data_IF_076768329722
#
_entry.id   IF_076768329722
#
_cell.length_a   1.000
_cell.length_b   1.000
_cell.length_c   1.000
_cell.angle_alpha   90.00
_cell.angle_beta   90.00
_cell.angle_gamma   90.00
#
_symmetry.space_group_name_H-M   'P 1'
#
loop_
_entity.id
_entity.type
_entity.pdbx_description
1 polymer ?
2 polymer ?
3 polymer ?
4 polymer ?
5 non-polymer ?
6 non-polymer ?
7 water ?
#
loop_
_entity_poly.entity_id
_entity_poly.type
_entity_poly.pdbx_seq_one_letter_code
_entity_poly.pdbx_strand_id
1 'polyribonucleotide' '(GTP)GCCGUGUGCCUUGCGCCGGGAAACCACGCAAGGGAUGGUGUCAAAUUCGGCGAAACCUAAGCGCCCGCCCGGGCGUAUGGCAACGCCGAGCCAAGCUUCGCAGCCAUUGCACUCCGGCUGCGAUGAAGGUGUAGAGACUAGACGGCACCCACCUAAGGCAAACGCUAUGGUGAAGGCAUAGUCCAGGGAGUGGCG(A23)' ?
2 'polydeoxyribonucleotide/polyribonucleotide hybrid' 'AAGCCACACAAACCA(DG)' ?
3 'polydeoxyribonucleotide/polyribonucleotide hybrid' 'CA(DT)ACGGCC' ?
#
# COMPACT_ATOMS: atom_id res chain seq x y z
N UNK D 1 -0.68 -17.98 -0.05
CA UNK D 1 0.02 -16.81 -0.56
C UNK D 1 -0.24 -15.55 0.26
N UNK D 2 -1.44 -15.44 0.82
CA UNK D 2 -1.86 -14.27 1.60
C UNK D 2 -1.88 -14.54 3.11
N UNK D 3 -1.31 -13.61 3.88
CA UNK D 3 -1.31 -13.70 5.34
C UNK D 3 -2.57 -13.07 5.93
N UNK D 4 -2.61 -12.97 7.26
CA UNK D 4 -3.80 -12.53 7.98
C UNK D 4 -4.02 -11.01 7.87
N UNK D 5 -5.29 -10.58 7.71
CA UNK D 5 -5.71 -9.19 7.46
C UNK D 5 -5.10 -8.13 8.39
N UNK D 6 -5.03 -6.90 7.89
CA UNK D 6 -4.47 -5.76 8.63
C UNK D 6 -5.03 -4.42 8.14
N UNK D 7 -4.83 -3.36 8.94
CA UNK D 7 -5.20 -1.99 8.56
C UNK D 7 -4.38 -1.46 7.39
N UNK D 8 -3.13 -1.91 7.30
CA UNK D 8 -2.19 -1.46 6.27
C UNK D 8 -1.85 -2.62 5.32
N UNK D 9 -1.56 -2.28 4.07
CA UNK D 9 -1.20 -3.27 3.06
C UNK D 9 0.23 -3.11 2.54
N UNK D 10 0.91 -4.23 2.33
CA UNK D 10 2.26 -4.25 1.77
C UNK D 10 2.22 -4.40 0.25
N UNK D 11 2.99 -3.56 -0.43
CA UNK D 11 3.04 -3.56 -1.90
C UNK D 11 4.50 -3.66 -2.35
N UNK D 12 4.78 -4.54 -3.31
CA UNK D 12 6.14 -4.72 -3.83
C UNK D 12 6.23 -4.78 -5.35
N UNK D 13 7.43 -5.05 -5.85
CA UNK D 13 7.73 -5.11 -7.29
C UNK D 13 7.28 -3.85 -8.03
N UNK D 14 8.02 -2.76 -7.82
CA UNK D 14 7.70 -1.48 -8.45
C UNK D 14 8.93 -0.93 -9.17
N UNK D 15 8.70 -0.02 -10.11
CA UNK D 15 9.78 0.65 -10.81
C UNK D 15 10.40 1.70 -9.90
N UNK D 16 11.71 1.60 -9.69
CA UNK D 16 12.42 2.40 -8.69
C UNK D 16 12.96 3.73 -9.21
N UNK D 17 12.64 4.06 -10.46
CA UNK D 17 13.05 5.34 -11.06
C UNK D 17 12.20 6.50 -10.55
N UNK D 18 10.95 6.22 -10.19
CA UNK D 18 10.00 7.23 -9.73
C UNK D 18 10.42 7.80 -8.36
N UNK D 19 10.30 9.12 -8.20
CA UNK D 19 10.64 9.81 -6.97
C UNK D 19 9.66 9.53 -5.83
N UNK D 20 10.05 9.92 -4.62
CA UNK D 20 9.21 9.75 -3.42
C UNK D 20 7.95 10.63 -3.47
N UNK D 21 8.13 11.87 -3.94
CA UNK D 21 7.04 12.84 -3.96
C UNK D 21 5.99 12.54 -5.03
N UNK D 22 6.43 11.94 -6.14
CA UNK D 22 5.54 11.64 -7.27
C UNK D 22 4.67 10.39 -7.03
N UNK D 23 5.26 9.37 -6.42
CA UNK D 23 4.58 8.08 -6.23
C UNK D 23 3.46 8.13 -5.19
N UNK D 24 3.57 9.05 -4.23
CA UNK D 24 2.55 9.23 -3.20
C UNK D 24 1.25 9.79 -3.77
N UNK D 25 1.36 10.53 -4.87
CA UNK D 25 0.21 11.13 -5.54
C UNK D 25 -0.62 10.11 -6.33
N UNK D 26 0.08 9.19 -7.01
CA UNK D 26 -0.56 8.17 -7.84
C UNK D 26 -1.48 7.23 -7.06
N UNK D 27 -1.12 6.99 -5.79
CA UNK D 27 -1.90 6.12 -4.91
C UNK D 27 -3.13 6.84 -4.33
N UNK D 28 -3.05 8.17 -4.26
CA UNK D 28 -4.13 8.99 -3.69
C UNK D 28 -5.28 9.23 -4.68
N UNK D 29 -5.31 8.44 -5.75
CA UNK D 29 -6.36 8.54 -6.76
C UNK D 29 -6.98 7.17 -7.06
N UNK D 30 -6.12 6.15 -7.18
CA UNK D 30 -6.56 4.79 -7.49
C UNK D 30 -7.14 4.07 -6.27
N UNK D 31 -6.47 4.22 -5.12
CA UNK D 31 -6.86 3.54 -3.88
C UNK D 31 -7.74 4.38 -2.95
N UNK D 32 -7.81 5.68 -3.20
CA UNK D 32 -8.61 6.60 -2.39
C UNK D 32 -10.12 6.37 -2.53
N UNK D 33 -10.53 5.78 -3.64
CA UNK D 33 -11.94 5.46 -3.88
C UNK D 33 -12.36 4.13 -3.25
N UNK D 34 -11.38 3.31 -2.87
CA UNK D 34 -11.62 2.08 -2.11
C UNK D 34 -11.86 2.38 -0.64
N UNK D 35 -11.56 3.61 -0.24
CA UNK D 35 -11.66 4.06 1.15
C UNK D 35 -10.67 5.18 1.37
N UNK D 36 -10.94 6.03 2.37
CA UNK D 36 -10.09 7.17 2.65
C UNK D 36 -8.74 6.74 3.23
N UNK D 37 -7.67 7.25 2.64
CA UNK D 37 -6.30 6.93 3.06
C UNK D 37 -5.88 7.88 4.19
N UNK D 38 -5.41 7.30 5.30
CA UNK D 38 -4.92 8.08 6.42
C UNK D 38 -3.52 8.65 6.13
N UNK D 39 -2.56 7.76 5.87
CA UNK D 39 -1.19 8.16 5.54
C UNK D 39 -0.50 7.13 4.63
N UNK D 40 0.49 7.60 3.86
CA UNK D 40 1.27 6.73 2.97
C UNK D 40 2.75 6.78 3.35
N UNK D 41 3.32 5.61 3.64
CA UNK D 41 4.74 5.49 3.94
C UNK D 41 5.50 4.91 2.75
N UNK D 42 6.39 5.72 2.19
CA UNK D 42 7.24 5.30 1.07
C UNK D 42 8.68 5.75 1.32
N UNK D 43 9.62 4.84 1.10
CA UNK D 43 11.04 5.15 1.19
C UNK D 43 11.81 4.59 0.01
N UNK D 44 12.88 5.28 -0.38
CA UNK D 44 13.68 4.91 -1.54
C UNK D 44 14.96 4.17 -1.13
N UNK D 45 15.12 3.97 0.18
CA UNK D 45 16.30 3.31 0.74
C UNK D 45 16.38 1.84 0.34
N UNK D 46 17.61 1.31 0.30
CA UNK D 46 17.89 -0.04 -0.19
C UNK D 46 16.98 -1.13 0.38
N UNK D 47 16.65 -1.01 1.67
CA UNK D 47 15.80 -1.98 2.35
C UNK D 47 14.31 -1.73 2.07
N UNK D 48 13.96 -0.47 1.78
CA UNK D 48 12.56 -0.07 1.66
C UNK D 48 12.13 0.35 0.24
N UNK D 49 13.06 0.30 -0.71
CA UNK D 49 12.78 0.73 -2.09
C UNK D 49 11.84 -0.20 -2.84
N UNK D 50 11.03 0.37 -3.72
CA UNK D 50 10.05 -0.37 -4.50
C UNK D 50 8.92 -0.94 -3.65
N UNK D 51 8.70 -0.32 -2.49
CA UNK D 51 7.72 -0.79 -1.51
C UNK D 51 6.87 0.37 -0.99
N UNK D 52 5.59 0.10 -0.77
CA UNK D 52 4.64 1.11 -0.32
C UNK D 52 3.68 0.59 0.75
N UNK D 53 3.33 1.46 1.69
CA UNK D 53 2.38 1.13 2.75
C UNK D 53 1.16 2.06 2.69
N UNK D 54 -0.01 1.48 2.51
CA UNK D 54 -1.26 2.26 2.39
C UNK D 54 -2.16 2.01 3.61
N UNK D 55 -2.38 3.06 4.39
CA UNK D 55 -3.18 2.98 5.61
C UNK D 55 -4.64 3.39 5.36
N UNK D 56 -5.56 2.48 5.63
CA UNK D 56 -6.99 2.77 5.54
C UNK D 56 -7.61 2.93 6.93
N UNK D 57 -8.82 3.47 6.98
CA UNK D 57 -9.55 3.60 8.24
C UNK D 57 -10.11 2.25 8.68
N UNK D 58 -10.70 1.51 7.74
CA UNK D 58 -11.26 0.19 8.02
C UNK D 58 -10.66 -0.91 7.15
N UNK D 59 -10.73 -2.15 7.65
CA UNK D 59 -10.12 -3.33 7.02
C UNK D 59 -10.76 -3.67 5.66
N UNK D 60 -12.07 -3.44 5.54
CA UNK D 60 -12.83 -3.75 4.33
C UNK D 60 -12.34 -2.99 3.09
N UNK D 61 -11.73 -1.83 3.32
CA UNK D 61 -11.16 -1.01 2.25
C UNK D 61 -9.97 -1.71 1.59
N UNK D 62 -9.14 -2.35 2.42
CA UNK D 62 -7.95 -3.06 1.94
C UNK D 62 -8.28 -4.44 1.38
N UNK D 63 -9.28 -5.10 1.96
CA UNK D 63 -9.67 -6.47 1.58
C UNK D 63 -10.16 -6.53 0.13
N UNK D 64 -10.92 -5.52 -0.29
CA UNK D 64 -11.40 -5.44 -1.67
C UNK D 64 -10.30 -4.95 -2.62
N UNK D 65 -9.42 -4.09 -2.11
CA UNK D 65 -8.25 -3.60 -2.86
C UNK D 65 -7.27 -4.75 -3.14
N UNK D 66 -7.31 -5.76 -2.29
CA UNK D 66 -6.50 -6.97 -2.45
C UNK D 66 -6.96 -7.80 -3.66
N UNK D 67 -8.25 -7.77 -3.94
CA UNK D 67 -8.84 -8.57 -5.01
C UNK D 67 -9.04 -7.79 -6.31
N UNK D 68 -9.66 -6.62 -6.21
CA UNK D 68 -9.98 -5.80 -7.37
C UNK D 68 -8.74 -5.21 -8.05
N UNK D 69 -7.72 -4.90 -7.25
CA UNK D 69 -6.49 -4.28 -7.74
C UNK D 69 -5.30 -5.25 -7.77
N UNK D 70 -5.61 -6.55 -7.74
CA UNK D 70 -4.59 -7.60 -7.78
C UNK D 70 -3.91 -7.69 -9.15
N UNK D 71 -2.58 -7.64 -9.14
CA UNK D 71 -1.78 -7.76 -10.36
C UNK D 71 -1.86 -6.55 -11.28
N UNK D 72 -2.23 -5.40 -10.70
CA UNK D 72 -2.38 -4.15 -11.43
C UNK D 72 -1.05 -3.70 -12.04
N UNK D 73 -0.98 -3.58 -13.38
CA UNK D 73 0.24 -3.12 -14.03
C UNK D 73 0.54 -1.66 -13.69
N UNK D 74 1.55 -1.45 -12.84
CA UNK D 74 1.91 -0.13 -12.37
C UNK D 74 3.27 0.27 -12.94
N UNK D 75 3.29 1.34 -13.73
CA UNK D 75 4.47 1.80 -14.47
C UNK D 75 5.12 0.65 -15.27
N UNK D 76 4.28 -0.11 -15.97
CA UNK D 76 4.69 -1.29 -16.75
C UNK D 76 5.34 -2.41 -15.91
N UNK D 77 4.88 -2.55 -14.68
CA UNK D 77 5.34 -3.60 -13.77
C UNK D 77 4.18 -4.20 -12.97
N UNK D 78 4.14 -5.55 -12.86
CA UNK D 78 3.06 -6.24 -12.14
C UNK D 78 3.12 -6.01 -10.64
N UNK D 79 2.17 -5.23 -10.13
CA UNK D 79 2.09 -4.86 -8.72
C UNK D 79 1.54 -6.01 -7.86
N UNK D 80 2.32 -6.43 -6.87
CA UNK D 80 1.90 -7.46 -5.92
C UNK D 80 1.40 -6.82 -4.62
N UNK D 81 0.44 -7.47 -3.98
CA UNK D 81 -0.14 -6.97 -2.73
C UNK D 81 -0.21 -8.07 -1.66
N UNK D 82 0.28 -7.74 -0.46
CA UNK D 82 0.15 -8.61 0.71
C UNK D 82 -0.31 -7.78 1.92
N UNK D 83 -0.69 -8.47 2.99
CA UNK D 83 -1.05 -7.79 4.23
C UNK D 83 0.21 -7.52 5.07
N UNK D 84 0.21 -6.36 5.73
CA UNK D 84 1.33 -5.98 6.61
C UNK D 84 1.37 -6.86 7.84
N UNK D 85 2.56 -7.33 8.18
CA UNK D 85 2.76 -8.26 9.30
C UNK D 85 2.77 -7.56 10.67
N UNK D 86 2.77 -6.23 10.66
CA UNK D 86 2.73 -5.45 11.90
C UNK D 86 1.86 -4.21 11.72
N UNK D 87 1.20 -3.80 12.81
CA UNK D 87 0.35 -2.60 12.82
C UNK D 87 1.18 -1.30 12.81
N UNK D 88 0.58 -0.25 12.27
CA UNK D 88 1.22 1.07 12.20
C UNK D 88 1.30 1.73 13.57
N UNK D 89 2.21 2.70 13.71
CA UNK D 89 2.44 3.38 14.99
C UNK D 89 1.30 4.32 15.39
N UNK D 90 0.53 4.79 14.41
CA UNK D 90 -0.62 5.66 14.65
C UNK D 90 -1.89 4.82 14.86
N UNK D 91 -1.95 3.68 14.18
CA UNK D 91 -3.08 2.76 14.26
C UNK D 91 -3.12 1.99 15.59
N UNK D 92 -1.96 1.54 16.05
CA UNK D 92 -1.84 0.73 17.28
C UNK D 92 -2.17 1.51 18.55
N UNK D 93 -2.05 2.83 18.51
CA UNK D 93 -2.33 3.69 19.66
C UNK D 93 -3.83 4.03 19.82
N UNK D 94 -4.63 3.63 18.83
CA UNK D 94 -6.08 3.86 18.84
C UNK D 94 -6.87 2.60 19.18
N UNK D 95 -6.31 1.44 18.83
CA UNK D 95 -6.94 0.14 19.07
C UNK D 95 -7.01 -0.21 20.55
#
# INVERSE_FOLDING_TARGET
PETRPNHTIYINNLNEKIKKDELKKSLHAIFSRFGQILDILVSRSLKMRGQAFVIFKEVSSATNALRSMQGFPFYDKPMRIQYAKTDSDIIAKMK
#
